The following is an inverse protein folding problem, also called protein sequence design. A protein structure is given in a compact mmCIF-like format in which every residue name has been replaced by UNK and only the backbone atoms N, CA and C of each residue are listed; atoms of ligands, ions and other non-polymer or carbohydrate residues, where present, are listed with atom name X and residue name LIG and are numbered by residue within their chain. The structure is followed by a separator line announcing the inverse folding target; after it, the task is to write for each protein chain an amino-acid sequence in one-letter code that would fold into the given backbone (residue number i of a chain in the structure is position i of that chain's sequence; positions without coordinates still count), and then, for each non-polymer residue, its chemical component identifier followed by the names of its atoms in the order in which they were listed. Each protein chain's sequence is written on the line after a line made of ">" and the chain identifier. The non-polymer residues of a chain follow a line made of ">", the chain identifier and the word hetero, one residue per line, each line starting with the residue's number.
data_IF_776681842064
#
_entry.id   IF_776681842064
#
_cell.length_a   1.000
_cell.length_b   1.000
_cell.length_c   1.000
_cell.angle_alpha   90.00
_cell.angle_beta   90.00
_cell.angle_gamma   90.00
#
_symmetry.space_group_name_H-M   'P 1'
#
loop_
_entity.id
_entity.type
_entity.pdbx_description
1 polymer ?
#
# COMPACT_ATOMS: atom_id res chain seq x y z
N UNK A 113 -17.85 -0.17 2.44
CA UNK A 113 -18.03 -1.17 1.38
C UNK A 113 -16.80 -2.06 1.20
N UNK A 114 -15.89 -2.09 2.18
CA UNK A 114 -14.73 -2.98 2.20
C UNK A 114 -15.20 -4.43 2.21
N UNK A 115 -16.20 -4.71 3.04
CA UNK A 115 -16.69 -6.04 3.35
C UNK A 115 -16.10 -6.55 4.66
N UNK A 116 -14.84 -6.23 4.93
CA UNK A 116 -14.14 -6.60 6.15
C UNK A 116 -12.65 -6.78 5.88
N UNK A 117 -12.29 -7.22 4.67
CA UNK A 117 -10.93 -7.38 4.17
C UNK A 117 -9.95 -8.00 5.21
N UNK A 118 -8.63 -7.82 5.04
CA UNK A 118 -7.55 -8.38 5.86
C UNK A 118 -6.42 -7.35 5.90
N UNK A 119 -6.48 -6.40 6.83
CA UNK A 119 -5.45 -5.35 6.90
C UNK A 119 -4.23 -5.95 7.57
N UNK A 120 -3.10 -6.04 6.85
CA UNK A 120 -1.84 -6.51 7.40
C UNK A 120 -1.39 -5.63 8.56
N UNK A 121 -0.55 -6.20 9.43
CA UNK A 121 0.18 -5.48 10.47
C UNK A 121 1.13 -4.45 9.84
N UNK A 122 1.78 -3.61 10.65
CA UNK A 122 2.76 -2.66 10.14
C UNK A 122 3.94 -3.41 9.52
N UNK A 123 4.55 -2.81 8.50
CA UNK A 123 5.41 -3.48 7.54
C UNK A 123 6.76 -2.78 7.43
N UNK A 124 7.64 -3.39 6.65
CA UNK A 124 8.88 -2.82 6.18
C UNK A 124 8.48 -1.86 5.05
N UNK A 125 8.83 -0.58 5.16
CA UNK A 125 8.46 0.38 4.12
C UNK A 125 9.46 0.18 2.98
N UNK A 126 9.03 -0.20 1.76
CA UNK A 126 9.91 -0.31 0.61
C UNK A 126 10.50 1.06 0.34
N UNK A 127 11.82 1.16 0.21
CA UNK A 127 12.42 2.41 -0.19
C UNK A 127 12.08 2.63 -1.66
N UNK A 128 11.59 3.83 -1.96
CA UNK A 128 11.16 4.21 -3.29
C UNK A 128 12.32 5.00 -3.91
N UNK A 129 12.51 4.89 -5.23
CA UNK A 129 13.73 5.31 -5.90
C UNK A 129 13.34 6.14 -7.12
N UNK A 130 12.71 7.28 -6.84
CA UNK A 130 12.23 8.28 -7.78
C UNK A 130 13.32 8.66 -8.77
N UNK A 131 14.52 8.96 -8.26
CA UNK A 131 15.69 9.29 -9.05
C UNK A 131 16.24 10.69 -8.78
N UNK A 132 15.77 11.38 -7.74
CA UNK A 132 16.30 12.68 -7.34
C UNK A 132 16.43 12.74 -5.83
N UNK A 133 17.39 13.54 -5.33
CA UNK A 133 17.67 13.69 -3.90
C UNK A 133 16.44 14.12 -3.13
N UNK A 134 15.66 15.02 -3.75
CA UNK A 134 14.67 15.77 -3.01
C UNK A 134 13.56 14.82 -2.61
N UNK A 135 12.99 14.10 -3.58
CA UNK A 135 11.97 13.09 -3.33
C UNK A 135 12.53 11.92 -2.51
N UNK A 136 13.84 11.68 -2.58
CA UNK A 136 14.49 10.62 -1.82
C UNK A 136 14.33 10.94 -0.34
N UNK A 137 14.81 12.11 0.10
CA UNK A 137 14.62 12.53 1.49
C UNK A 137 13.14 12.85 1.74
N UNK A 138 12.36 13.34 0.78
CA UNK A 138 10.98 13.77 1.03
C UNK A 138 10.15 12.59 1.53
N UNK A 139 10.36 11.42 0.91
CA UNK A 139 9.80 10.15 1.33
C UNK A 139 10.21 9.85 2.78
N UNK A 140 11.51 9.82 3.03
CA UNK A 140 12.14 9.39 4.29
C UNK A 140 11.80 10.31 5.44
N UNK A 141 11.61 11.58 5.13
CA UNK A 141 11.16 12.61 6.05
C UNK A 141 9.84 12.16 6.67
N UNK A 142 8.81 12.09 5.83
CA UNK A 142 7.41 12.03 6.23
C UNK A 142 6.84 10.68 5.78
N UNK A 143 7.58 9.59 6.03
CA UNK A 143 7.13 8.23 5.71
C UNK A 143 5.80 7.93 6.38
N UNK A 144 5.65 8.33 7.65
CA UNK A 144 4.47 8.04 8.47
C UNK A 144 3.20 8.69 7.93
N UNK A 145 3.32 9.66 7.02
CA UNK A 145 2.21 10.27 6.30
C UNK A 145 1.62 9.27 5.31
N UNK A 146 2.45 8.46 4.65
CA UNK A 146 2.03 7.31 3.87
C UNK A 146 1.75 6.14 4.84
N UNK A 147 1.05 5.07 4.41
CA UNK A 147 0.80 3.91 5.26
C UNK A 147 2.10 3.16 5.55
N UNK A 148 2.10 2.35 6.62
CA UNK A 148 3.06 1.26 6.79
C UNK A 148 2.33 -0.09 6.73
N UNK A 149 1.08 -0.15 6.25
CA UNK A 149 0.26 -1.37 6.24
C UNK A 149 -0.31 -1.56 4.83
N UNK A 150 -0.86 -2.74 4.55
CA UNK A 150 -1.59 -3.02 3.32
C UNK A 150 -2.93 -3.63 3.65
N UNK A 151 -3.99 -2.98 3.17
CA UNK A 151 -5.32 -3.53 3.22
C UNK A 151 -5.41 -4.52 2.06
N UNK A 152 -5.45 -5.82 2.35
CA UNK A 152 -5.52 -6.84 1.30
C UNK A 152 -6.51 -7.93 1.70
N UNK A 153 -7.04 -8.71 0.77
CA UNK A 153 -7.77 -9.95 1.09
C UNK A 153 -6.79 -11.10 1.30
N UNK A 154 -7.15 -12.14 2.08
CA UNK A 154 -6.35 -13.35 2.13
C UNK A 154 -6.29 -13.99 0.73
N UNK A 155 -5.28 -14.84 0.53
CA UNK A 155 -5.12 -15.66 -0.66
C UNK A 155 -6.16 -16.79 -0.63
N UNK A 156 -6.54 -17.21 0.58
CA UNK A 156 -7.63 -18.12 0.86
C UNK A 156 -8.97 -17.39 0.71
N UNK A 157 -9.61 -17.62 -0.44
CA UNK A 157 -10.82 -17.02 -1.01
C UNK A 157 -10.40 -15.89 -1.98
N UNK A 158 -11.02 -15.88 -3.17
CA UNK A 158 -10.77 -14.91 -4.25
C UNK A 158 -9.27 -14.82 -4.61
N UNK A 159 -8.64 -15.97 -4.86
CA UNK A 159 -7.26 -16.09 -5.32
C UNK A 159 -7.08 -15.40 -6.68
N UNK A 160 -6.40 -14.26 -6.72
CA UNK A 160 -6.06 -13.56 -7.96
C UNK A 160 -4.67 -12.95 -7.86
N UNK A 161 -4.08 -12.58 -9.00
CA UNK A 161 -2.92 -11.71 -9.04
C UNK A 161 -3.44 -10.28 -9.17
N UNK A 162 -3.90 -9.90 -10.36
CA UNK A 162 -4.38 -8.55 -10.66
C UNK A 162 -5.57 -8.20 -9.79
N UNK A 163 -6.63 -8.99 -9.88
CA UNK A 163 -7.90 -8.70 -9.23
C UNK A 163 -7.83 -8.71 -7.70
N UNK A 164 -6.70 -9.12 -7.10
CA UNK A 164 -6.41 -9.02 -5.67
C UNK A 164 -5.43 -7.85 -5.43
N UNK A 165 -4.25 -7.77 -6.07
CA UNK A 165 -3.28 -6.69 -5.83
C UNK A 165 -3.89 -5.33 -6.19
N UNK A 166 -4.54 -5.19 -7.35
CA UNK A 166 -5.07 -3.89 -7.71
C UNK A 166 -6.20 -3.53 -6.75
N UNK A 167 -7.18 -4.40 -6.47
CA UNK A 167 -8.28 -4.02 -5.57
C UNK A 167 -7.77 -3.75 -4.14
N UNK A 168 -6.67 -4.40 -3.74
CA UNK A 168 -5.87 -4.11 -2.55
C UNK A 168 -5.40 -2.65 -2.57
N UNK A 169 -4.57 -2.27 -3.55
CA UNK A 169 -4.07 -0.91 -3.71
C UNK A 169 -5.26 0.06 -3.79
N UNK A 170 -6.32 -0.30 -4.51
CA UNK A 170 -7.50 0.52 -4.75
C UNK A 170 -8.10 0.95 -3.43
N UNK A 171 -8.52 -0.02 -2.61
CA UNK A 171 -9.05 0.22 -1.29
C UNK A 171 -8.03 0.92 -0.39
N UNK A 172 -6.77 0.47 -0.34
CA UNK A 172 -5.81 0.95 0.65
C UNK A 172 -5.56 2.44 0.41
N UNK A 173 -5.21 2.79 -0.82
CA UNK A 173 -4.96 4.17 -1.20
C UNK A 173 -6.27 4.97 -1.10
N UNK A 174 -7.44 4.42 -1.46
CA UNK A 174 -8.72 5.09 -1.25
C UNK A 174 -8.88 5.45 0.22
N UNK A 175 -8.86 4.46 1.12
CA UNK A 175 -9.18 4.65 2.52
C UNK A 175 -8.25 5.66 3.16
N UNK A 176 -6.95 5.63 2.87
CA UNK A 176 -6.01 6.59 3.42
C UNK A 176 -6.30 7.98 2.88
N UNK A 177 -6.35 8.15 1.56
CA UNK A 177 -6.66 9.42 0.91
C UNK A 177 -7.97 10.00 1.45
N UNK A 178 -9.00 9.16 1.65
CA UNK A 178 -10.25 9.49 2.33
C UNK A 178 -9.96 10.09 3.70
N UNK A 179 -9.22 9.38 4.56
CA UNK A 179 -8.99 9.82 5.92
C UNK A 179 -8.37 11.22 5.89
N UNK A 180 -7.21 11.39 5.25
CA UNK A 180 -6.58 12.69 5.07
C UNK A 180 -7.55 13.80 4.72
N UNK A 181 -8.13 13.66 3.56
CA UNK A 181 -9.13 14.58 3.02
C UNK A 181 -10.25 14.88 4.04
N UNK A 182 -10.72 13.92 4.84
CA UNK A 182 -11.72 14.15 5.87
C UNK A 182 -11.14 14.83 7.12
N UNK A 183 -9.85 14.65 7.39
CA UNK A 183 -9.11 15.18 8.53
C UNK A 183 -8.39 16.49 8.19
N UNK A 184 -8.67 17.06 7.02
CA UNK A 184 -8.16 18.36 6.60
C UNK A 184 -6.73 18.29 6.06
N UNK A 185 -6.19 17.11 5.80
CA UNK A 185 -4.88 16.91 5.19
C UNK A 185 -5.05 16.89 3.66
N UNK A 186 -3.96 17.13 2.92
CA UNK A 186 -3.90 17.09 1.46
C UNK A 186 -2.74 16.23 1.00
N UNK A 187 -2.87 15.64 -0.19
CA UNK A 187 -1.82 14.92 -0.90
C UNK A 187 -1.56 15.60 -2.24
N UNK A 188 -0.30 15.85 -2.56
CA UNK A 188 0.14 16.27 -3.88
C UNK A 188 0.21 15.07 -4.85
N UNK A 189 0.34 15.31 -6.16
CA UNK A 189 0.35 14.26 -7.19
C UNK A 189 1.47 13.25 -6.96
N UNK A 190 2.68 13.71 -6.63
CA UNK A 190 3.75 12.77 -6.33
C UNK A 190 3.38 11.93 -5.11
N UNK A 191 2.60 12.43 -4.14
CA UNK A 191 2.19 11.63 -2.98
C UNK A 191 1.24 10.50 -3.40
N UNK A 192 0.33 10.76 -4.34
CA UNK A 192 -0.58 9.77 -4.88
C UNK A 192 0.25 8.61 -5.44
N UNK A 193 1.19 8.93 -6.34
CA UNK A 193 2.09 7.95 -6.93
C UNK A 193 3.01 7.32 -5.90
N UNK A 194 3.39 8.04 -4.85
CA UNK A 194 4.20 7.55 -3.74
C UNK A 194 3.46 6.39 -3.11
N UNK A 195 2.21 6.60 -2.72
CA UNK A 195 1.41 5.56 -2.10
C UNK A 195 1.20 4.43 -3.10
N UNK A 196 0.79 4.71 -4.34
CA UNK A 196 0.56 3.68 -5.35
C UNK A 196 1.77 2.75 -5.45
N UNK A 197 2.98 3.32 -5.55
CA UNK A 197 4.23 2.58 -5.59
C UNK A 197 4.44 1.80 -4.29
N UNK A 198 4.46 2.47 -3.13
CA UNK A 198 4.75 1.86 -1.83
C UNK A 198 3.77 0.72 -1.53
N UNK A 199 2.48 0.95 -1.72
CA UNK A 199 1.40 0.03 -1.42
C UNK A 199 1.40 -1.12 -2.43
N UNK A 200 1.71 -0.91 -3.72
CA UNK A 200 1.94 -1.98 -4.68
C UNK A 200 3.07 -2.86 -4.16
N UNK A 201 4.23 -2.26 -3.89
CA UNK A 201 5.41 -2.98 -3.45
C UNK A 201 5.11 -3.79 -2.18
N UNK A 202 4.47 -3.19 -1.17
CA UNK A 202 4.13 -3.87 0.08
C UNK A 202 3.08 -4.98 -0.15
N UNK A 203 2.04 -4.74 -0.96
CA UNK A 203 0.96 -5.70 -1.15
C UNK A 203 1.47 -6.93 -1.91
N UNK A 204 2.31 -6.72 -2.93
CA UNK A 204 2.96 -7.83 -3.61
C UNK A 204 3.98 -8.49 -2.67
N UNK A 205 4.75 -7.74 -1.87
CA UNK A 205 5.65 -8.33 -0.87
C UNK A 205 4.89 -9.33 0.01
N UNK A 206 3.71 -8.94 0.50
CA UNK A 206 2.84 -9.81 1.27
C UNK A 206 2.46 -11.04 0.44
N UNK A 207 1.98 -10.85 -0.80
CA UNK A 207 1.58 -11.96 -1.66
C UNK A 207 2.73 -12.93 -1.91
N UNK A 208 3.92 -12.43 -2.24
CA UNK A 208 5.11 -13.21 -2.53
C UNK A 208 5.33 -14.21 -1.40
N UNK A 209 5.36 -13.71 -0.16
CA UNK A 209 5.55 -14.47 1.07
C UNK A 209 4.40 -15.45 1.30
N UNK A 210 3.16 -14.96 1.35
CA UNK A 210 2.00 -15.78 1.66
C UNK A 210 1.89 -16.92 0.66
N UNK A 211 1.92 -16.59 -0.63
CA UNK A 211 1.72 -17.53 -1.71
C UNK A 211 2.92 -18.46 -1.88
N UNK A 212 4.14 -18.10 -1.43
CA UNK A 212 5.21 -19.05 -1.22
C UNK A 212 4.74 -20.15 -0.28
N UNK A 213 4.38 -19.79 0.96
CA UNK A 213 4.01 -20.75 2.01
C UNK A 213 2.79 -21.58 1.62
N UNK A 214 1.85 -21.00 0.87
CA UNK A 214 0.66 -21.64 0.32
C UNK A 214 1.03 -22.81 -0.60
N UNK A 215 2.16 -22.70 -1.28
CA UNK A 215 2.73 -23.66 -2.23
C UNK A 215 4.06 -24.21 -1.69
N UNK A 216 4.13 -24.57 -0.41
CA UNK A 216 5.27 -25.24 0.19
C UNK A 216 4.71 -26.29 1.14
#
# INVERSE_FOLDING_TARGET
>A
GSKKRPKPGGGWNTGGSRYPGQGSPGGNRYPPQGGGGWGQPHGGGWGQPHGGGWGQPHGGGWGQPHGGGWGQPHGGGGWGQGGTHGQWNKPSKPKTNMKHVAGAAAAGAVVGGLGGYMLGSAMSRPLIHFGSDYEDRYYRENMHRYPNQVYYRPVDQYSNQNNFVHDCVNITVKEHTVTTTTKGENFTETDIKMMERVVEQMCITQYQRESQAYYQRGA
#
